data_IF_733274449217
#
_entry.id   IF_733274449217
#
_cell.length_a   1.000
_cell.length_b   1.000
_cell.length_c   1.000
_cell.angle_alpha   90.00
_cell.angle_beta   90.00
_cell.angle_gamma   90.00
#
_symmetry.space_group_name_H-M   'P 1'
#
loop_
_entity.id
_entity.type
_entity.pdbx_description
1 polymer ?
#
# COMPACT_ATOMS: atom_id res chain seq x y z
N UNK A 1 2.31 -17.35 -9.34
CA UNK A 1 1.36 -17.23 -8.84
C UNK A 1 0.12 -16.28 -8.84
N UNK A 2 0.91 -14.49 -8.37
CA UNK A 2 0.02 -13.53 -8.38
C UNK A 2 -0.26 -12.59 -9.58
N UNK A 3 0.42 -13.16 -10.67
CA UNK A 3 0.43 -12.29 -11.85
C UNK A 3 -0.38 -13.52 -12.80
N UNK A 4 -0.28 -14.60 -12.74
CA UNK A 4 -1.32 -15.96 -13.28
C UNK A 4 -2.61 -15.84 -13.16
N UNK A 5 -2.78 -15.33 -11.46
CA UNK A 5 -3.99 -15.12 -11.51
C UNK A 5 -5.28 -13.98 -11.06
N UNK A 6 -4.22 -12.85 -12.05
CA UNK A 6 -4.16 -11.55 -12.34
C UNK A 6 -5.25 -10.57 -11.31
N UNK A 7 -4.12 -11.24 -9.74
CA UNK A 7 -4.33 -10.42 -8.93
C UNK A 7 -3.95 -8.98 -8.89
N UNK A 8 -3.03 -8.94 -9.36
CA UNK A 8 -1.83 -7.51 -9.88
C UNK A 8 -1.62 -7.53 -11.18
N UNK A 9 -1.49 -6.26 -11.27
CA UNK A 9 -0.60 -6.44 -13.18
C UNK A 9 0.84 -6.29 -12.64
N UNK A 10 1.78 -6.61 -14.03
CA UNK A 10 3.01 -6.81 -14.35
C UNK A 10 3.96 -5.91 -13.44
N UNK A 11 3.55 -4.21 -13.34
CA UNK A 11 3.53 -3.02 -13.03
C UNK A 11 3.32 -3.09 -11.54
N UNK A 12 2.48 -3.18 -11.00
CA UNK A 12 2.08 -3.33 -9.82
C UNK A 12 3.12 -4.41 -8.88
N UNK A 13 3.31 -5.57 -9.46
CA UNK A 13 3.78 -6.50 -8.63
C UNK A 13 5.63 -6.36 -8.90
N UNK A 14 6.19 -5.24 -9.79
CA UNK A 14 7.38 -5.09 -9.82
C UNK A 14 7.34 -4.06 -9.14
N UNK A 15 6.41 -2.59 -9.12
CA UNK A 15 6.59 -1.63 -8.05
C UNK A 15 6.33 -2.09 -6.57
N UNK A 16 5.12 -3.21 -6.24
CA UNK A 16 5.58 -3.39 -5.07
C UNK A 16 7.00 -4.02 -4.12
N UNK A 17 7.67 -4.85 -5.02
CA UNK A 17 8.81 -5.07 -4.78
C UNK A 17 10.41 -4.18 -4.61
N UNK A 18 9.86 -3.46 -5.52
CA UNK A 18 10.56 -2.19 -5.22
C UNK A 18 10.94 -1.10 -4.51
N UNK A 19 9.31 -0.50 -3.89
CA UNK A 19 9.04 0.36 -3.47
C UNK A 19 8.90 -0.16 -1.80
N UNK A 20 8.36 -1.11 -1.90
CA UNK A 20 8.10 -2.13 -0.94
C UNK A 20 9.55 -2.71 0.10
N UNK A 21 10.00 -3.71 -0.98
CA UNK A 21 11.24 -4.84 -0.56
C UNK A 21 12.32 -3.91 -1.14
N UNK A 22 12.54 -2.86 -1.39
CA UNK A 22 13.90 -2.12 -1.39
C UNK A 22 14.22 -3.08 -2.68
N UNK A 23 14.20 -3.58 -3.29
CA UNK A 23 14.82 -4.34 -4.34
C UNK A 23 15.20 -3.18 -5.80
N UNK A 24 16.36 -3.65 -6.18
CA UNK A 24 16.92 -2.83 -7.50
C UNK A 24 15.90 -2.19 -8.32
N UNK A 25 15.36 -3.64 -8.98
CA UNK A 25 14.23 -4.36 -10.07
C UNK A 25 13.52 -5.11 -9.22
N UNK A 26 12.27 -4.66 -9.98
CA UNK A 26 11.14 -5.37 -9.93
C UNK A 26 11.55 -7.12 -10.25
N UNK A 27 10.61 -8.60 -9.75
CA UNK A 27 10.99 -9.14 -10.40
C UNK A 27 10.82 -9.95 -11.66
N UNK A 28 9.62 -9.44 -12.42
CA UNK A 28 9.02 -9.93 -13.70
C UNK A 28 10.41 -8.93 -14.36
N UNK A 29 10.37 -7.79 -14.71
CA UNK A 29 11.59 -6.86 -14.83
C UNK A 29 12.57 -7.91 -15.16
N UNK A 30 13.05 -8.56 -13.67
CA UNK A 30 14.52 -9.29 -13.98
C UNK A 30 14.39 -10.20 -14.42
N UNK A 31 13.20 -11.02 -14.46
CA UNK A 31 13.29 -12.30 -15.07
C UNK A 31 13.49 -11.86 -16.44
N UNK A 32 12.59 -10.51 -17.68
CA UNK A 32 12.84 -10.55 -18.59
C UNK A 32 14.81 -9.97 -18.99
N UNK A 33 15.21 -9.71 -17.92
CA UNK A 33 16.82 -9.28 -18.17
C UNK A 33 17.36 -10.06 -18.04
N UNK A 34 17.41 -11.68 -17.36
CA UNK A 34 17.81 -13.01 -17.68
C UNK A 34 17.33 -13.75 -18.22
N UNK A 35 16.31 -13.42 -18.87
CA UNK A 35 15.25 -14.27 -19.88
C UNK A 35 14.90 -15.54 -19.07
N UNK A 36 13.83 -15.50 -19.90
CA UNK A 36 12.69 -16.18 -18.95
C UNK A 36 12.90 -17.63 -19.15
N UNK A 37 13.74 -18.44 -20.51
CA UNK A 37 13.93 -19.42 -20.31
C UNK A 37 15.15 -20.23 -20.13
N UNK A 38 16.25 -19.32 -19.58
CA UNK A 38 16.97 -19.37 -18.84
C UNK A 38 16.76 -19.55 -17.07
N UNK A 39 16.02 -18.72 -16.51
CA UNK A 39 15.31 -18.44 -15.71
C UNK A 39 14.40 -19.84 -15.26
N UNK A 40 13.99 -20.30 -16.11
CA UNK A 40 13.47 -21.28 -16.18
C UNK A 40 13.59 -22.73 -16.20
N UNK A 41 14.89 -22.78 -16.96
CA UNK A 41 16.16 -23.92 -16.39
C UNK A 41 16.66 -24.11 -15.12
N UNK A 42 17.14 -23.01 -15.25
CA UNK A 42 17.55 -23.49 -13.29
C UNK A 42 16.61 -23.92 -12.37
N UNK A 43 15.11 -23.26 -12.64
CA UNK A 43 14.43 -23.41 -11.27
C UNK A 43 13.82 -24.78 -11.45
N UNK A 44 13.86 -25.69 -12.98
CA UNK A 44 13.49 -26.99 -13.40
C UNK A 44 14.97 -27.83 -12.70
N UNK A 45 16.18 -27.22 -12.65
CA UNK A 45 17.35 -28.23 -12.18
C UNK A 45 17.42 -27.99 -10.89
N UNK A 46 17.18 -26.97 -10.28
CA UNK A 46 17.29 -26.45 -8.79
C UNK A 46 15.81 -27.39 -8.29
N UNK A 47 14.83 -27.77 -9.00
CA UNK A 47 13.19 -28.76 -8.35
C UNK A 47 13.88 -29.79 -8.56
N UNK A 48 14.61 -30.73 -9.65
CA UNK A 48 14.68 -32.06 -9.49
C UNK A 48 15.63 -32.07 -8.82
N UNK A 49 16.62 -31.32 -8.22
CA UNK A 49 17.72 -31.18 -6.84
C UNK A 49 16.92 -31.66 -5.82
N UNK A 50 16.08 -30.25 -5.32
CA UNK A 50 15.39 -30.27 -4.08
C UNK A 50 14.23 -30.91 -3.30
N UNK A 51 13.36 -31.35 -4.88
CA UNK A 51 12.31 -31.59 -4.48
C UNK A 51 11.09 -30.54 -3.80
N UNK A 52 12.10 -29.58 -3.41
CA UNK A 52 11.02 -28.01 -2.75
C UNK A 52 10.70 -27.56 -3.98
N UNK A 53 8.87 -27.76 -3.51
CA UNK A 53 7.95 -26.91 -4.59
C UNK A 53 7.94 -25.78 -4.58
N UNK A 54 8.90 -24.74 -3.55
CA UNK A 54 9.53 -23.22 -3.96
C UNK A 54 10.54 -23.27 -5.32
N UNK A 55 11.19 -23.79 -5.44
CA UNK A 55 11.88 -24.45 -6.73
C UNK A 55 11.15 -24.66 -7.82
N UNK A 56 9.44 -25.20 -7.67
CA UNK A 56 9.35 -25.33 -9.11
C UNK A 56 9.30 -24.62 -10.31
N UNK A 57 9.66 -24.33 -11.01
CA UNK A 57 9.40 -23.26 -12.25
C UNK A 57 7.45 -23.76 -12.14
N UNK A 58 7.02 -21.43 -12.36
CA UNK A 58 5.64 -21.63 -12.50
C UNK A 58 5.40 -21.63 -14.06
N UNK A 59 3.88 -22.45 -14.66
CA UNK A 59 3.70 -22.36 -15.57
C UNK A 59 3.71 -21.48 -16.36
N UNK A 60 3.90 -20.13 -16.36
CA UNK A 60 3.83 -19.16 -17.20
C UNK A 60 5.15 -18.87 -17.73
N UNK A 61 6.10 -19.33 -17.22
CA UNK A 61 7.50 -19.20 -17.30
C UNK A 61 7.91 -20.29 -19.03
N UNK A 62 7.09 -21.30 -19.13
CA UNK A 62 6.99 -22.19 -19.44
C UNK A 62 6.24 -21.79 -20.72
N UNK A 63 4.97 -21.31 -20.83
CA UNK A 63 4.41 -21.07 -21.64
C UNK A 63 4.96 -19.59 -22.56
N UNK A 64 5.50 -18.71 -21.70
CA UNK A 64 6.19 -17.32 -22.28
C UNK A 64 7.33 -17.94 -23.34
N UNK A 65 8.20 -18.80 -22.91
CA UNK A 65 9.74 -19.40 -23.24
C UNK A 65 9.32 -20.25 -24.00
N UNK A 66 8.40 -20.73 -24.35
CA UNK A 66 7.48 -21.82 -25.52
C UNK A 66 7.25 -20.88 -26.41
N UNK A 67 6.75 -20.15 -26.28
CA UNK A 67 6.06 -19.04 -27.29
C UNK A 67 7.33 -17.86 -27.76
N UNK A 68 8.63 -18.03 -27.83
CA UNK A 68 9.70 -17.23 -27.84
C UNK A 68 9.60 -15.63 -27.16
N UNK A 69 9.09 -15.77 -26.16
CA UNK A 69 8.82 -14.17 -25.14
C UNK A 69 9.83 -14.63 -24.27
N UNK A 70 10.63 -14.61 -24.74
CA UNK A 70 12.00 -15.22 -23.57
C UNK A 70 12.42 -13.50 -22.89
N UNK A 71 12.13 -12.54 -22.90
CA UNK A 71 12.47 -11.23 -22.54
C UNK A 71 12.98 -10.02 -23.06
N UNK A 72 14.12 -9.54 -22.49
CA UNK A 72 14.71 -8.22 -23.61
C UNK A 72 15.57 -8.57 -24.24
N UNK A 73 15.97 -9.77 -24.90
CA UNK A 73 16.78 -10.52 -25.83
C UNK A 73 16.07 -10.50 -26.98
N UNK A 74 14.76 -10.90 -26.62
CA UNK A 74 13.79 -11.22 -28.01
C UNK A 74 13.87 -10.44 -28.29
N UNK A 75 13.36 -9.02 -27.28
CA UNK A 75 11.77 -7.77 -26.94
C UNK A 75 10.82 -7.56 -26.56
N UNK A 76 10.85 -9.23 -26.04
CA UNK A 76 9.40 -9.28 -25.75
C UNK A 76 9.62 -10.56 -24.46
N UNK A 77 8.81 -10.19 -23.46
CA UNK A 77 8.85 -10.90 -21.79
C UNK A 77 7.51 -11.08 -21.52
N UNK A 78 7.58 -10.49 -19.90
CA UNK A 78 6.49 -10.17 -19.02
C UNK A 78 6.39 -8.76 -19.64
N UNK A 79 7.48 -7.62 -20.33
CA UNK A 79 7.32 -6.53 -21.24
C UNK A 79 7.37 -6.62 -22.31
N UNK A 80 6.88 -5.98 -22.99
CA UNK A 80 8.10 -5.29 -24.19
C UNK A 80 8.96 -4.35 -24.24
N UNK A 81 9.83 -4.58 -25.42
CA UNK A 81 10.85 -3.58 -25.32
C UNK A 81 10.98 -2.67 -26.55
N UNK A 82 11.68 -1.70 -26.69
CA UNK A 82 11.73 -1.04 -27.75
C UNK A 82 12.09 -1.54 -29.05
N UNK A 83 13.25 -2.64 -29.09
CA UNK A 83 13.87 -3.80 -29.92
C UNK A 83 14.08 -4.86 -29.16
N UNK A 84 14.24 -5.69 -29.38
CA UNK A 84 15.70 -7.29 -29.22
C UNK A 84 16.83 -6.50 -28.74
N UNK A 85 16.87 -6.94 -27.01
CA UNK A 85 17.87 -6.54 -26.62
C UNK A 85 18.20 -4.99 -25.99
N UNK A 86 16.87 -4.38 -26.28
CA UNK A 86 16.43 -3.03 -25.84
C UNK A 86 16.35 -3.03 -24.53
N UNK A 87 16.32 -1.74 -23.41
CA UNK A 87 16.14 -1.52 -22.68
C UNK A 87 14.93 -0.63 -21.67
N UNK A 88 14.15 -0.41 -22.73
CA UNK A 88 12.78 0.35 -22.92
C UNK A 88 11.49 -0.33 -22.71
N UNK A 89 11.47 0.05 -21.79
CA UNK A 89 9.98 -0.48 -21.81
C UNK A 89 8.95 0.59 -22.47
N UNK A 90 7.95 -1.04 -23.56
CA UNK A 90 7.13 0.53 -24.69
C UNK A 90 5.53 -0.19 -23.89
N UNK A 91 5.06 0.58 -23.76
CA UNK A 91 3.45 0.25 -23.83
C UNK A 91 2.71 -0.53 -25.02
N UNK A 92 1.82 -1.98 -23.94
CA UNK A 92 1.14 -2.66 -24.96
C UNK A 92 -0.35 -3.37 -24.46
N UNK A 93 -0.92 -4.17 -24.89
CA UNK A 93 -2.40 -4.48 -25.25
C UNK A 93 -1.93 -5.11 -23.47
N UNK A 94 -1.19 -5.25 -22.52
CA UNK A 94 -1.51 -5.47 -20.87
C UNK A 94 -0.82 -4.46 -20.25
N UNK A 95 -0.05 -3.12 -20.50
CA UNK A 95 -0.04 -2.01 -20.20
C UNK A 95 -1.38 -1.33 -19.21
N UNK A 96 -1.67 -1.12 -18.01
CA UNK A 96 -2.78 -0.50 -17.50
C UNK A 96 -2.84 0.79 -18.45
N UNK A 97 -4.35 0.95 -19.07
CA UNK A 97 -4.54 2.47 -19.42
C UNK A 97 -4.05 3.10 -18.68
N UNK A 98 -3.58 4.37 -18.82
CA UNK A 98 -3.39 5.54 -17.92
C UNK A 98 -5.08 5.99 -17.32
N UNK A 99 -5.73 6.21 -18.05
CA UNK A 99 -6.99 6.25 -17.60
C UNK A 99 -7.80 5.41 -17.34
N UNK A 100 -7.18 4.17 -16.91
CA UNK A 100 -8.35 2.90 -16.42
C UNK A 100 -8.88 3.00 -15.34
N UNK A 101 -8.22 4.43 -14.11
CA UNK A 101 -8.86 4.50 -12.95
C UNK A 101 -9.62 5.57 -13.11
N UNK A 102 -11.03 5.10 -14.09
CA UNK A 102 -12.05 6.33 -14.95
C UNK A 102 -12.98 6.55 -13.96
N UNK A 103 -12.85 6.37 -12.61
CA UNK A 103 -14.01 6.84 -11.70
C UNK A 103 -13.49 8.17 -11.33
N UNK A 104 -14.03 9.10 -11.28
CA UNK A 104 -13.90 10.45 -10.34
C UNK A 104 -13.51 9.94 -8.72
N UNK A 105 -12.57 9.59 -8.56
CA UNK A 105 -12.76 9.43 -7.25
C UNK A 105 -13.55 10.38 -6.17
N UNK A 106 -13.61 9.55 -4.74
CA UNK A 106 -14.21 10.89 -3.77
C UNK A 106 -13.08 11.89 -3.53
N UNK A 107 -13.43 13.47 -3.34
CA UNK A 107 -12.81 13.99 -2.90
C UNK A 107 -12.57 13.63 -1.58
N UNK A 108 -11.27 14.11 -0.94
CA UNK A 108 -10.66 13.88 0.48
C UNK A 108 -10.21 15.27 0.90
N UNK A 109 -10.54 15.76 1.85
CA UNK A 109 -10.03 16.97 1.98
C UNK A 109 -9.72 16.58 3.65
N UNK A 110 -10.54 15.96 4.58
CA UNK A 110 -9.77 15.36 5.62
C UNK A 110 -9.74 14.24 6.36
N UNK A 111 -9.05 13.72 7.03
CA UNK A 111 -8.56 12.36 7.34
C UNK A 111 -9.29 11.57 8.93
N UNK A 112 -9.77 11.49 9.23
CA UNK A 112 -9.07 10.45 10.32
C UNK A 112 -8.82 9.45 10.83
N UNK A 113 -7.69 9.70 11.72
CA UNK A 113 -6.68 8.17 11.79
C UNK A 113 -6.99 7.74 13.52
N UNK A 114 -7.74 6.26 13.18
CA UNK A 114 -8.07 5.82 14.90
C UNK A 114 -7.12 4.62 15.15
N UNK A 115 -6.33 5.36 16.24
CA UNK A 115 -5.18 4.08 16.94
C UNK A 115 -4.37 5.78 17.60
N UNK A 116 -3.75 5.03 18.46
CA UNK A 116 -2.47 5.85 18.97
C UNK A 116 -1.12 5.08 19.28
N UNK A 117 -0.76 4.37 18.44
CA UNK A 117 0.16 3.50 18.53
C UNK A 117 1.46 3.85 17.37
N UNK A 118 2.38 3.30 16.62
CA UNK A 118 3.15 3.87 16.26
C UNK A 118 2.76 4.14 14.54
N UNK A 119 1.99 2.79 13.88
CA UNK A 119 1.53 3.00 12.85
C UNK A 119 0.58 4.38 12.61
N UNK A 120 -0.49 4.63 13.90
CA UNK A 120 -1.44 5.63 13.84
C UNK A 120 -0.74 6.75 13.51
N UNK A 121 0.33 7.02 14.61
CA UNK A 121 1.17 8.51 14.60
C UNK A 121 1.80 8.40 13.29
N UNK A 122 2.82 7.47 12.53
CA UNK A 122 3.27 7.82 11.42
C UNK A 122 2.19 8.54 10.29
N UNK A 123 0.95 7.74 10.31
CA UNK A 123 0.11 7.51 8.88
C UNK A 123 -0.66 9.21 9.16
N UNK A 124 -0.70 9.55 10.28
CA UNK A 124 -1.20 11.16 10.59
C UNK A 124 -0.45 11.75 10.05
N UNK A 125 1.41 11.61 10.63
CA UNK A 125 1.94 12.35 10.05
C UNK A 125 2.20 12.64 8.31
N UNK A 126 2.29 11.03 7.86
CA UNK A 126 2.03 11.27 6.48
C UNK A 126 0.56 11.85 6.20
N UNK A 127 -0.65 12.01 6.08
CA UNK A 127 -1.63 12.76 5.74
C UNK A 127 -1.23 14.61 6.05
N UNK A 128 -0.68 14.73 7.35
CA UNK A 128 -0.23 15.94 7.24
C UNK A 128 0.35 16.73 6.77
N UNK A 129 1.87 16.25 6.26
CA UNK A 129 2.44 16.52 5.57
C UNK A 129 2.08 17.01 4.46
N UNK A 130 1.34 16.03 3.31
CA UNK A 130 0.12 16.31 2.28
C UNK A 130 -0.35 17.35 2.35
N UNK A 131 -0.93 17.72 3.41
CA UNK A 131 -1.62 19.22 3.82
C UNK A 131 -3.17 18.56 3.95
N UNK A 132 -3.55 17.58 4.20
CA UNK A 132 -4.60 17.56 4.74
C UNK A 132 -5.02 17.73 6.15
N UNK A 133 -6.41 17.98 6.61
CA UNK A 133 -6.57 18.19 7.96
C UNK A 133 -6.72 16.91 8.46
N UNK A 134 -6.05 16.38 9.80
CA UNK A 134 -6.30 15.43 9.98
C UNK A 134 -6.80 15.65 11.79
N UNK A 135 -7.86 14.39 11.64
CA UNK A 135 -8.49 13.71 13.13
C UNK A 135 -7.68 12.98 13.95
N UNK A 136 -6.99 13.07 14.59
CA UNK A 136 -5.82 11.47 15.55
C UNK A 136 -7.16 11.46 16.87
N UNK A 137 -7.67 10.00 16.54
CA UNK A 137 -8.19 9.86 17.65
C UNK A 137 -7.67 8.31 18.29
N UNK A 138 -8.03 8.83 19.77
CA UNK A 138 -7.95 7.29 20.44
C UNK A 138 -9.08 7.35 21.59
N UNK A 139 -8.95 5.69 22.31
CA UNK A 139 -9.60 5.86 23.60
C UNK A 139 -9.82 6.94 24.42
N UNK A 140 -8.78 7.90 24.40
CA UNK A 140 -9.38 8.88 25.61
C UNK A 140 -8.26 9.93 25.27
N UNK A 141 -8.58 11.16 25.65
CA UNK A 141 -8.08 12.51 25.55
C UNK A 141 -6.32 12.45 25.41
N UNK A 142 -6.17 12.39 26.75
CA UNK A 142 -4.68 11.87 27.46
C UNK A 142 -4.40 11.11 26.35
N UNK A 143 -4.48 9.72 25.34
CA UNK A 143 -3.87 8.71 24.29
C UNK A 143 -3.78 9.37 23.30
N UNK A 144 -4.61 10.58 22.88
CA UNK A 144 -4.48 10.91 21.75
C UNK A 144 -3.56 12.26 21.53
N UNK A 145 -3.08 12.95 22.72
CA UNK A 145 -2.42 13.69 22.56
C UNK A 145 -1.17 13.28 23.06
N UNK A 146 -0.81 11.94 23.48
CA UNK A 146 0.83 11.69 23.39
C UNK A 146 0.53 11.03 22.15
N UNK A 147 0.00 10.66 21.36
CA UNK A 147 0.11 10.26 19.79
C UNK A 147 0.97 11.55 19.20
N UNK A 148 -0.18 12.48 19.19
CA UNK A 148 0.21 13.92 18.30
C UNK A 148 1.41 14.24 18.98
N UNK A 149 2.09 14.10 20.46
CA UNK A 149 3.57 14.52 21.16
C UNK A 149 4.56 13.48 20.33
N UNK A 150 4.01 12.37 19.63
CA UNK A 150 5.27 11.35 19.17
C UNK A 150 5.43 12.15 18.21
N UNK A 151 4.03 12.39 17.60
CA UNK A 151 4.30 13.25 15.82
C UNK A 151 5.22 14.25 15.82
N UNK A 152 5.00 15.56 16.71
CA UNK A 152 6.28 16.17 17.21
C UNK A 152 7.38 16.24 17.57
N UNK A 153 7.59 14.75 18.18
CA UNK A 153 9.03 14.63 18.07
C UNK A 153 9.71 14.06 17.15
N UNK A 154 8.95 13.48 16.12
CA UNK A 154 9.33 12.85 15.01
C UNK A 154 9.76 14.04 13.86
N UNK A 155 9.13 14.64 13.75
CA UNK A 155 9.07 16.61 13.01
C UNK A 155 10.21 17.05 13.71
N UNK A 156 10.17 17.24 14.86
CA UNK A 156 11.74 17.87 15.18
C UNK A 156 13.45 16.83 15.01
N UNK A 157 12.91 15.79 14.59
CA UNK A 157 14.07 14.96 14.29
C UNK A 157 14.27 15.30 13.11
N UNK A 158 13.08 15.69 12.41
CA UNK A 158 13.65 15.73 10.70
C UNK A 158 14.42 16.81 10.73
N UNK A 159 13.76 18.30 11.47
CA UNK A 159 14.04 19.75 11.37
C UNK A 159 15.38 18.98 11.83
N UNK A 160 15.70 19.25 12.95
CA UNK A 160 17.50 18.93 13.44
C UNK A 160 18.30 17.98 12.06
N UNK A 161 17.70 17.16 11.23
CA UNK A 161 18.49 16.59 10.13
C UNK A 161 18.35 18.06 8.81
N UNK A 162 17.90 18.78 8.77
CA UNK A 162 18.00 19.61 7.62
C UNK A 162 16.57 19.06 6.85
N UNK A 163 15.61 18.03 6.97
CA UNK A 163 15.19 17.35 6.36
C UNK A 163 13.48 18.45 5.92
N UNK A 164 13.22 19.31 6.88
CA UNK A 164 12.15 19.85 7.17
C UNK A 164 12.29 20.96 7.55
N UNK A 165 11.84 22.28 7.79
CA UNK A 165 11.62 23.45 8.20
C UNK A 165 11.04 23.71 9.46
N UNK A 166 11.44 24.66 10.43
CA UNK A 166 10.88 24.67 11.82
C UNK A 166 9.36 25.33 11.46
N UNK A 167 8.86 25.79 10.27
CA UNK A 167 7.51 26.21 9.96
C UNK A 167 6.85 25.42 8.77
N UNK A 168 7.73 24.36 8.66
CA UNK A 168 6.94 23.00 7.78
C UNK A 168 6.48 22.49 8.84
N UNK A 169 7.42 22.13 9.44
CA UNK A 169 6.78 21.66 11.51
C UNK A 169 5.74 21.82 12.19
N UNK A 170 5.55 23.18 12.28
CA UNK A 170 4.28 24.03 12.93
C UNK A 170 3.09 23.71 12.32
N UNK A 171 3.30 24.17 10.93
CA UNK A 171 2.00 23.90 9.87
C UNK A 171 1.77 22.50 10.01
N UNK A 172 2.98 21.62 9.95
CA UNK A 172 2.00 20.06 9.89
C UNK A 172 1.21 19.79 10.97
N UNK A 173 2.23 20.00 12.39
CA UNK A 173 1.14 19.88 13.70
C UNK A 173 0.18 20.77 13.72
N UNK A 174 0.00 21.83 13.42
CA UNK A 174 -1.31 23.07 13.22
C UNK A 174 -2.60 21.76 12.47
N UNK A 175 -2.28 20.78 11.69
CA UNK A 175 -2.94 20.65 11.02
C UNK A 175 -3.84 19.22 11.75
N UNK A 176 -3.15 18.84 12.93
CA UNK A 176 -3.48 17.30 13.84
C UNK A 176 -4.64 18.10 14.43
N UNK A 177 -5.59 17.47 15.05
CA UNK A 177 -6.38 17.45 16.23
C UNK A 177 -6.65 16.38 16.69
N UNK A 178 -5.87 16.01 17.72
CA UNK A 178 -6.12 15.19 18.30
C UNK A 178 -7.38 14.97 19.24
N UNK A 179 -8.24 13.52 19.31
CA UNK A 179 -9.73 13.60 19.92
C UNK A 179 -9.75 11.98 20.81
N UNK A 180 -10.32 12.50 22.27
CA UNK A 180 -10.68 11.51 22.82
C UNK A 180 -11.97 10.28 22.44
N UNK A 181 -12.31 10.43 21.36
CA UNK A 181 -13.71 9.93 21.11
C UNK A 181 -13.66 9.70 19.25
N UNK A 182 -14.10 8.68 18.29
CA UNK A 182 -14.26 8.61 16.97
C UNK A 182 -15.14 9.47 16.74
N UNK A 183 -16.13 10.07 17.60
CA UNK A 183 -17.55 11.24 17.17
C UNK A 183 -16.69 12.14 16.91
N UNK A 184 -16.01 12.65 16.74
CA UNK A 184 -14.80 13.33 16.24
C UNK A 184 -14.67 13.11 14.50
N UNK A 185 -14.76 11.76 14.34
CA UNK A 185 -15.15 11.35 12.70
C UNK A 185 -16.44 11.68 11.83
N UNK A 186 -16.97 12.66 12.88
CA UNK A 186 -18.71 13.04 12.10
C UNK A 186 -18.29 13.32 10.67
N UNK A 187 -17.53 14.21 10.72
CA UNK A 187 -17.04 15.14 9.29
C UNK A 187 -16.04 14.90 8.48
N UNK A 188 -15.47 13.70 8.28
CA UNK A 188 -13.94 13.10 8.02
C UNK A 188 -14.44 12.56 6.43
N UNK A 189 -13.41 12.61 5.36
CA UNK A 189 -13.76 12.21 4.31
C UNK A 189 -13.34 10.61 4.26
N UNK A 190 -12.16 10.55 4.58
CA UNK A 190 -11.42 9.23 5.16
C UNK A 190 -11.07 8.61 6.67
N UNK A 191 -11.74 7.80 7.15
CA UNK A 191 -11.35 7.31 8.53
C UNK A 191 -10.41 6.20 8.05
N UNK A 192 -9.11 6.21 8.80
CA UNK A 192 -8.28 5.40 8.48
C UNK A 192 -8.00 4.58 10.03
N UNK A 193 -7.91 3.03 10.28
CA UNK A 193 -8.04 2.74 10.85
C UNK A 193 -6.81 1.92 11.21
N UNK A 194 -6.04 2.18 12.35
CA UNK A 194 -4.73 1.55 12.62
C UNK A 194 -4.48 1.23 14.18
N UNK A 195 -5.19 0.09 14.36
CA UNK A 195 -5.44 -0.55 15.77
C UNK A 195 -4.70 -1.60 15.88
N UNK A 196 -5.27 -2.76 16.99
CA UNK A 196 -4.24 -3.90 16.86
C UNK A 196 -5.02 -4.62 15.76
N UNK A 197 -4.18 -5.72 15.93
CA UNK A 197 -4.36 -6.44 14.89
C UNK A 197 -4.98 -7.54 15.15
N UNK A 198 -6.40 -7.62 15.85
CA UNK A 198 -7.52 -8.52 15.94
C UNK A 198 -8.54 -8.45 15.68
N UNK A 199 -9.23 -9.23 14.88
CA UNK A 199 -10.30 -9.31 13.65
C UNK A 199 -11.66 -8.81 14.88
N UNK A 200 -11.54 -8.75 16.02
CA UNK A 200 -12.91 -8.53 16.76
C UNK A 200 -12.90 -7.06 17.11
N UNK A 201 -11.52 -7.09 17.60
CA UNK A 201 -11.22 -4.84 17.93
C UNK A 201 -11.78 -4.00 16.97
N UNK A 202 -11.18 -5.02 15.60
CA UNK A 202 -11.71 -4.43 14.38
C UNK A 202 -12.69 -3.52 13.65
N UNK A 203 -13.38 -5.71 13.68
CA UNK A 203 -15.31 -5.24 13.57
C UNK A 203 -15.92 -4.54 14.73
N UNK A 204 -15.25 -4.45 15.65
CA UNK A 204 -16.26 -3.56 17.05
C UNK A 204 -15.73 -2.05 15.96
N UNK A 205 -14.42 -1.60 15.98
CA UNK A 205 -14.33 -0.05 15.51
C UNK A 205 -15.02 0.16 14.45
N UNK A 206 -15.10 -0.80 13.27
CA UNK A 206 -15.81 -0.61 11.90
C UNK A 206 -17.10 -0.27 11.85
N UNK A 207 -17.81 -1.51 13.24
CA UNK A 207 -19.14 -0.81 13.28
C UNK A 207 -19.63 0.22 13.67
N UNK A 208 -18.63 0.87 14.87
CA UNK A 208 -18.79 2.51 15.31
C UNK A 208 -18.56 3.53 13.90
N UNK A 209 -17.37 3.11 13.10
CA UNK A 209 -17.08 3.86 12.63
C UNK A 209 -18.25 4.08 11.57
N UNK A 210 -19.14 3.47 10.73
CA UNK A 210 -20.32 2.80 10.75
C UNK A 210 -21.04 3.80 10.69
N UNK A 211 -21.65 4.11 12.29
CA UNK A 211 -22.43 5.21 12.26
C UNK A 211 -21.86 6.42 12.51
N UNK A 212 -20.68 6.32 12.96
CA UNK A 212 -20.14 8.27 13.54
C UNK A 212 -19.82 8.68 11.85
N UNK A 213 -19.36 8.14 11.12
CA UNK A 213 -18.97 8.74 9.28
C UNK A 213 -20.22 9.04 8.45
N UNK A 214 -19.94 10.12 8.45
CA UNK A 214 -20.83 10.85 7.05
C UNK A 214 -20.90 9.49 6.22
N UNK A 215 -22.36 9.47 5.50
CA UNK A 215 -22.43 8.86 3.94
C UNK A 215 -21.25 9.30 3.20
N UNK A 216 -20.91 8.34 2.24
CA UNK A 216 -19.93 8.68 1.33
C UNK A 216 -18.16 8.69 1.71
N UNK A 217 -18.46 8.92 3.35
CA UNK A 217 -17.01 8.57 4.03
C UNK A 217 -16.03 7.01 3.50
N UNK A 218 -15.03 7.09 3.14
CA UNK A 218 -13.93 5.76 2.72
C UNK A 218 -13.75 5.36 4.46
N UNK A 219 -13.75 4.28 4.44
CA UNK A 219 -13.24 3.63 5.87
C UNK A 219 -12.24 2.23 5.18
N UNK A 220 -11.10 2.59 5.92
CA UNK A 220 -9.87 2.16 5.53
C UNK A 220 -9.06 1.50 6.66
N UNK A 221 -8.61 0.36 6.22
CA UNK A 221 -8.16 -1.07 7.62
C UNK A 221 -6.53 -0.81 6.84
N UNK A 222 -5.51 -0.54 8.20
CA UNK A 222 -4.20 -0.65 7.58
C UNK A 222 -3.98 -2.63 8.39
N UNK A 223 -4.87 -3.19 8.37
CA UNK A 223 -4.62 -4.55 8.14
C UNK A 223 -3.15 -4.96 7.42
N UNK A 224 -2.45 -6.34 8.18
CA UNK A 224 -1.58 -6.75 7.18
C UNK A 224 -1.82 -8.15 6.76
N UNK A 225 -2.96 -8.92 7.61
CA UNK A 225 -2.83 -10.20 7.48
C UNK A 225 -4.37 -10.47 7.67
N UNK A 226 -5.29 -9.78 8.26
CA UNK A 226 -6.93 -9.97 8.11
C UNK A 226 -7.61 -9.78 7.19
N UNK A 227 -8.40 -10.79 6.32
CA UNK A 227 -9.41 -10.53 5.44
C UNK A 227 -10.20 -9.39 5.62
N UNK A 228 -10.44 -8.08 4.25
CA UNK A 228 -10.73 -6.91 4.39
C UNK A 228 -12.08 -7.27 4.30
N UNK A 229 -12.61 -8.05 3.60
CA UNK A 229 -14.35 -8.64 3.65
C UNK A 229 -14.70 -8.76 4.81
N UNK A 230 -14.19 -9.84 6.18
CA UNK A 230 -14.43 -10.08 7.15
C UNK A 230 -14.81 -9.20 8.04
N UNK A 231 -13.94 -7.89 7.96
CA UNK A 231 -13.88 -6.64 8.75
C UNK A 231 -15.20 -5.65 8.07
N UNK A 232 -15.47 -5.64 6.61
CA UNK A 232 -16.65 -4.52 5.53
C UNK A 232 -17.61 -5.54 6.68
N UNK A 233 -17.72 -6.66 6.58
CA UNK A 233 -19.01 -7.62 6.97
C UNK A 233 -19.41 -7.22 8.34
N UNK A 234 -18.91 -6.15 8.92
CA UNK A 234 -19.65 -5.67 10.21
C UNK A 234 -20.17 -4.14 10.13
N UNK A 235 -20.04 -3.82 9.26
CA UNK A 235 -20.80 -2.39 8.29
C UNK A 235 -22.08 -2.63 7.49
N UNK A 236 -23.00 -1.73 7.45
CA UNK A 236 -23.70 -1.65 6.66
C UNK A 236 -23.27 -0.96 5.25
N UNK A 237 -22.44 -0.91 5.10
CA UNK A 237 -21.55 -0.36 3.80
C UNK A 237 -20.30 -0.66 3.40
N UNK A 238 -20.77 -2.02 3.04
CA UNK A 238 -19.24 -2.61 2.55
C UNK A 238 -18.30 -2.65 1.67
N UNK A 239 -19.11 -1.71 0.54
CA UNK A 239 -19.05 -1.27 -0.99
C UNK A 239 -17.34 0.14 -0.40
N UNK A 240 -17.73 0.86 1.07
CA UNK A 240 -17.01 1.77 1.60
C UNK A 240 -15.95 1.54 2.02
N UNK A 241 -15.19 0.31 2.44
CA UNK A 241 -14.43 -0.21 2.72
C UNK A 241 -13.36 -0.70 2.22
N UNK A 242 -12.36 -0.50 2.41
CA UNK A 242 -11.01 -0.76 1.94
C UNK A 242 -9.51 -1.24 2.81
N UNK A 243 -8.86 -2.10 2.49
CA UNK A 243 -7.78 -2.34 2.82
C UNK A 243 -6.68 -1.13 2.36
N UNK A 244 -6.29 -0.24 3.03
CA UNK A 244 -4.83 0.53 3.02
C UNK A 244 -3.74 0.77 3.80
N UNK A 245 -2.92 -0.54 3.61
CA UNK A 245 -1.38 -1.09 3.98
C UNK A 245 -0.24 0.13 3.85
N UNK A 246 -0.03 0.69 4.88
CA UNK A 246 1.01 1.57 5.13
C UNK A 246 2.02 0.42 5.25
N UNK A 247 3.48 0.70 5.27
CA UNK A 247 4.67 0.01 5.69
C UNK A 247 5.28 0.42 6.58
N UNK A 248 5.86 0.00 7.67
CA UNK A 248 6.43 0.83 9.13
C UNK A 248 8.15 0.71 8.31
N UNK A 249 8.66 2.31 9.06
CA UNK A 249 7.86 3.53 9.29
C UNK A 249 7.20 4.37 8.08
N UNK A 250 5.27 4.48 8.51
CA UNK A 250 4.86 4.86 6.87
C UNK A 250 5.66 6.36 6.54
N UNK A 251 6.10 7.03 7.71
CA UNK A 251 6.33 8.34 6.73
C UNK A 251 8.15 8.61 6.44
N UNK A 252 8.83 7.35 5.99
CA UNK A 252 9.89 6.82 5.25
C UNK A 252 9.25 6.03 4.20
N UNK A 253 8.32 4.74 3.92
CA UNK A 253 8.08 4.19 2.82
C UNK A 253 7.33 5.01 1.84
N UNK A 254 7.12 4.36 0.49
CA UNK A 254 6.90 5.17 -0.63
C UNK A 254 5.73 4.51 -1.04
N UNK A 255 5.60 3.13 -0.60
CA UNK A 255 4.50 2.36 -0.77
C UNK A 255 3.20 2.65 0.17
N UNK A 256 1.83 2.56 -0.60
CA UNK A 256 0.70 1.85 -0.09
C UNK A 256 0.47 0.96 -0.64
N UNK A 257 -0.12 -0.42 -0.63
CA UNK A 257 -0.82 -1.11 -0.91
C UNK A 257 -2.78 -0.84 -0.64
N UNK A 258 -3.45 -1.13 -1.93
CA UNK A 258 -4.79 -0.84 -1.20
C UNK A 258 -5.43 -2.44 -1.52
N UNK A 259 -6.40 -2.29 -0.94
CA UNK A 259 -6.66 -4.55 -1.28
C UNK A 259 -8.90 -4.17 -1.06
#
# INVERSE_FOLDING_TARGET
AMYEANYASREDIDAAMKLGCGLPMGPLALLDLIGIDTARTVLEAMYAESQDRLHAPAPVLGQLSSAGLTGRKAGRGFYTYDAPGGQTVVPDTLTPAADAVSGAGRDVASVGVAGSGTMASGIAEVFAKAGYDVVLAARSQAKADVAKGRIAKSLERSVAKGRLTAEARDETLARITAAGSLDAFAEVDLAVEAVAEDLEIKRQLFASLDKVCRPGAVLATTTSSLPVVAIARATARPEDIIGMHFFNPAPAMKLVEVV
#
